data_IF_739551762507
#
_entry.id   IF_739551762507
#
_cell.length_a   1.000
_cell.length_b   1.000
_cell.length_c   1.000
_cell.angle_alpha   90.00
_cell.angle_beta   90.00
_cell.angle_gamma   90.00
#
_symmetry.space_group_name_H-M   'P 1'
#
loop_
_entity.id
_entity.type
_entity.pdbx_description
1 polymer ?
#
# COMPACT_ATOMS: atom_id res chain seq x y z
N UNK A 1 -10.36 -1.08 -14.93
CA UNK A 1 -10.02 -1.03 -13.67
C UNK A 1 -9.56 -0.21 -12.78
N UNK A 2 -8.74 1.08 -13.25
CA UNK A 2 -8.81 2.23 -12.00
C UNK A 2 -9.66 2.93 -11.76
N UNK A 3 -10.86 2.80 -12.26
CA UNK A 3 -12.19 3.54 -11.61
C UNK A 3 -12.73 2.77 -10.80
N UNK A 4 -12.82 1.18 -11.03
CA UNK A 4 -13.27 0.28 -10.05
C UNK A 4 -12.47 0.93 -8.54
N UNK A 5 -11.04 1.34 -8.42
CA UNK A 5 -9.85 1.37 -7.34
C UNK A 5 -10.73 2.52 -6.52
N UNK A 6 -11.39 3.51 -7.26
CA UNK A 6 -11.82 4.94 -6.58
C UNK A 6 -13.40 4.60 -5.42
N UNK A 7 -14.11 3.14 -6.08
CA UNK A 7 -15.36 3.66 -5.88
C UNK A 7 -15.13 2.12 -4.90
N UNK A 8 -14.34 1.50 -4.73
CA UNK A 8 -14.74 -0.11 -3.69
C UNK A 8 -12.92 0.15 -3.17
N UNK A 9 -13.58 -0.63 -1.78
CA UNK A 9 -12.29 -1.03 -1.00
C UNK A 9 -11.63 -2.48 -1.65
N UNK A 10 -10.45 -1.97 -2.25
CA UNK A 10 -9.56 -3.45 -2.73
C UNK A 10 -8.55 -3.96 -1.85
N UNK A 11 -8.58 -5.11 -1.36
CA UNK A 11 -8.13 -5.56 -0.90
C UNK A 11 -6.66 -6.74 -1.22
N UNK A 12 -6.61 -6.73 -2.79
CA UNK A 12 -5.27 -7.49 -3.30
C UNK A 12 -6.20 -7.54 -4.62
N UNK A 13 -5.05 -6.72 -5.73
CA UNK A 13 -5.10 -6.85 -7.11
C UNK A 13 -4.38 -8.35 -7.28
N UNK A 14 -4.91 -9.03 -8.70
CA UNK A 14 -4.83 -9.92 -9.56
C UNK A 14 -5.24 -9.68 -10.90
N UNK A 15 -3.82 -9.45 -11.50
CA UNK A 15 -3.86 -8.97 -13.06
C UNK A 15 -3.13 -9.95 -14.02
N UNK A 16 -3.69 -10.15 -14.90
CA UNK A 16 -2.92 -10.82 -16.86
C UNK A 16 -1.89 -9.73 -16.32
N UNK A 17 -0.82 -10.14 -17.57
CA UNK A 17 0.29 -9.64 -18.37
C UNK A 17 -0.09 -9.02 -19.41
N UNK A 18 -1.23 -10.26 -19.79
CA UNK A 18 -2.18 -9.30 -21.48
C UNK A 18 -2.93 -8.81 -21.06
N UNK A 19 -3.17 -7.47 -21.25
CA UNK A 19 -4.36 -7.51 -21.84
C UNK A 19 -5.18 -6.05 -22.35
N UNK A 20 -6.35 -6.29 -23.32
CA UNK A 20 -6.28 -5.01 -24.22
C UNK A 20 -6.18 -3.50 -23.46
N UNK A 21 -5.35 -2.75 -24.23
CA UNK A 21 -5.86 -1.42 -23.56
C UNK A 21 -4.46 -0.82 -22.87
N UNK A 22 -4.27 -1.64 -21.61
CA UNK A 22 -3.26 -1.40 -20.45
C UNK A 22 -3.00 -2.80 -20.50
N UNK A 23 -1.27 -2.92 -20.11
CA UNK A 23 -0.69 -4.39 -19.86
C UNK A 23 -0.78 -4.34 -18.27
N UNK A 24 -0.54 -5.47 -17.92
CA UNK A 24 -0.30 -6.08 -16.47
C UNK A 24 0.50 -4.91 -16.02
N UNK A 25 1.86 -4.86 -16.66
CA UNK A 25 2.88 -4.26 -16.19
C UNK A 25 2.43 -2.47 -15.82
N UNK A 26 2.27 -2.11 -17.07
CA UNK A 26 1.89 -0.54 -17.17
C UNK A 26 0.56 -0.57 -15.85
N UNK A 27 -0.54 -1.67 -16.18
CA UNK A 27 -1.24 -0.79 -14.49
C UNK A 27 -1.38 -1.20 -13.05
N UNK A 28 0.26 -2.23 -13.09
CA UNK A 28 0.68 -2.54 -11.74
C UNK A 28 2.01 -0.81 -11.72
N UNK A 29 2.18 -0.58 -12.58
CA UNK A 29 3.15 0.56 -12.25
C UNK A 29 2.31 2.14 -12.22
N UNK A 30 0.83 2.15 -12.33
CA UNK A 30 -0.04 2.93 -12.72
C UNK A 30 -0.64 3.23 -11.03
N UNK A 31 -0.58 1.64 -10.31
CA UNK A 31 -1.22 1.67 -8.79
C UNK A 31 0.29 1.50 -7.95
N UNK A 32 1.36 1.33 -8.30
CA UNK A 32 2.56 1.66 -7.79
C UNK A 32 2.88 3.40 -7.37
N UNK A 33 2.94 3.72 -8.43
CA UNK A 33 2.80 5.50 -8.26
C UNK A 33 1.64 6.62 -7.92
N UNK A 34 0.49 5.78 -7.99
CA UNK A 34 -0.52 6.58 -7.09
C UNK A 34 -0.50 6.35 -5.40
N UNK A 35 -0.57 7.46 -4.61
CA UNK A 35 -0.35 7.34 -3.44
C UNK A 35 -1.70 7.12 -2.68
N UNK A 36 -2.99 6.89 -3.25
CA UNK A 36 -4.07 6.35 -2.94
C UNK A 36 -4.13 4.87 -2.69
N UNK A 37 -3.12 3.94 -4.21
CA UNK A 37 -3.55 2.58 -4.37
C UNK A 37 -2.19 1.79 -3.97
N UNK A 38 -1.19 2.59 -4.29
CA UNK A 38 0.74 2.36 -4.07
C UNK A 38 0.66 1.38 -2.49
N UNK A 39 -0.20 0.93 -1.65
CA UNK A 39 -0.39 -0.26 -0.18
C UNK A 39 -0.82 -1.68 -0.80
N UNK A 40 -2.06 -1.20 -1.56
CA UNK A 40 -2.96 -2.64 -2.37
C UNK A 40 -1.76 -3.64 -3.19
N UNK A 41 -1.72 -4.98 -2.20
CA UNK A 41 -1.46 -6.31 -3.32
C UNK A 41 -1.21 -6.35 -4.46
N UNK A 42 -0.23 -6.37 -4.94
CA UNK A 42 -0.38 -6.96 -7.20
C UNK A 42 0.33 -8.49 -6.96
N UNK A 43 -0.53 -8.75 -7.68
CA UNK A 43 -0.22 -10.37 -8.20
C UNK A 43 -0.28 -9.84 -9.91
N UNK A 44 0.80 -10.54 -10.45
CA UNK A 44 0.92 -10.78 -12.39
C UNK A 44 0.94 -11.90 -12.54
N UNK A 45 -0.04 -12.24 -13.06
CA UNK A 45 -0.26 -13.34 -14.00
C UNK A 45 0.64 -13.59 -15.47
N UNK A 46 1.30 -13.90 -15.59
CA UNK A 46 1.98 -14.27 -17.21
C UNK A 46 2.39 -15.47 -17.65
N UNK A 47 2.16 -15.50 -18.86
CA UNK A 47 2.57 -16.78 -19.75
C UNK A 47 3.93 -16.53 -20.53
N UNK A 48 4.49 -15.59 -19.88
CA UNK A 48 5.82 -14.71 -20.21
C UNK A 48 6.68 -15.86 -19.51
N UNK A 49 7.82 -16.44 -20.15
CA UNK A 49 8.82 -17.29 -19.25
C UNK A 49 10.23 -17.35 -19.37
N UNK A 50 10.80 -16.05 -20.46
CA UNK A 50 11.93 -15.69 -20.68
C UNK A 50 12.29 -14.89 -19.46
N UNK A 51 13.40 -14.33 -19.48
CA UNK A 51 14.24 -13.99 -17.52
C UNK A 51 14.20 -12.56 -18.15
N UNK A 52 14.02 -11.55 -19.82
CA UNK A 52 13.70 -9.97 -19.27
C UNK A 52 12.59 -9.65 -18.87
N UNK A 53 11.12 -10.28 -19.42
CA UNK A 53 10.21 -10.28 -19.12
C UNK A 53 9.96 -10.29 -17.49
N UNK A 54 10.66 -11.59 -16.81
CA UNK A 54 10.40 -11.78 -15.57
C UNK A 54 10.76 -10.47 -14.78
N UNK A 55 12.16 -10.08 -15.24
CA UNK A 55 12.87 -8.60 -14.85
C UNK A 55 12.31 -7.81 -14.77
N UNK A 56 11.26 -7.13 -15.74
CA UNK A 56 10.18 -6.28 -15.87
C UNK A 56 8.86 -6.10 -15.29
N UNK A 57 8.64 -8.01 -14.81
CA UNK A 57 7.69 -7.96 -13.69
C UNK A 57 8.02 -7.28 -12.37
N UNK A 58 9.43 -7.81 -12.12
CA UNK A 58 9.67 -7.35 -10.90
C UNK A 58 10.19 -6.12 -10.69
N UNK A 59 10.25 -5.47 -11.28
CA UNK A 59 10.66 -3.66 -11.59
C UNK A 59 8.96 -3.06 -11.50
N UNK A 60 8.42 -3.74 -12.08
CA UNK A 60 7.09 -2.74 -11.79
C UNK A 60 6.70 -2.95 -10.90
N UNK A 61 7.09 -3.57 -9.48
CA UNK A 61 6.80 -3.46 -8.23
C UNK A 61 5.62 -4.65 -7.27
N UNK A 62 5.40 -5.40 -8.68
CA UNK A 62 4.48 -6.45 -7.98
C UNK A 62 4.92 -7.48 -6.88
N UNK A 63 4.06 -7.52 -5.89
CA UNK A 63 4.20 -8.49 -4.54
C UNK A 63 4.24 -9.82 -5.11
N UNK A 64 3.82 -10.31 -6.00
CA UNK A 64 4.04 -11.90 -6.37
C UNK A 64 4.10 -12.11 -8.35
N UNK A 65 4.80 -12.68 -8.49
CA UNK A 65 4.91 -13.50 -9.90
C UNK A 65 4.49 -14.53 -10.10
N UNK A 66 3.36 -14.98 -10.63
CA UNK A 66 3.00 -16.41 -11.41
C UNK A 66 2.81 -16.83 -12.91
N UNK A 67 3.19 -17.68 -13.03
CA UNK A 67 3.43 -18.28 -14.67
C UNK A 67 2.75 -19.08 -14.71
N UNK A 68 2.06 -18.68 -15.73
CA UNK A 68 0.79 -19.72 -16.58
C UNK A 68 1.19 -21.01 -17.02
N UNK A 69 0.90 -22.07 -17.18
CA UNK A 69 -0.04 -22.57 -16.38
C UNK A 69 -0.01 -22.97 -14.69
N UNK A 70 -0.70 -22.22 -13.68
CA UNK A 70 -0.50 -22.86 -12.15
C UNK A 70 -1.53 -23.37 -11.90
N UNK A 71 -1.77 -24.12 -10.96
CA UNK A 71 -3.23 -24.68 -10.06
C UNK A 71 -3.63 -23.99 -9.68
N UNK A 72 -4.78 -23.36 -9.50
CA UNK A 72 -5.74 -22.20 -8.03
C UNK A 72 -5.03 -22.68 -7.30
N UNK A 73 -4.79 -23.58 -5.96
CA UNK A 73 -4.03 -23.97 -4.97
C UNK A 73 -2.98 -23.15 -4.96
N UNK A 74 -2.20 -23.29 -6.51
CA UNK A 74 -1.03 -22.52 -6.19
C UNK A 74 -1.18 -20.87 -5.99
N UNK A 75 -2.23 -20.53 -6.36
CA UNK A 75 -2.52 -18.59 -6.52
C UNK A 75 -3.54 -18.76 -4.91
N UNK A 76 -4.38 -19.31 -4.79
CA UNK A 76 -5.03 -18.97 -3.01
C UNK A 76 -3.35 -19.42 -2.37
N UNK A 77 -2.59 -20.31 -2.12
CA UNK A 77 -1.46 -19.82 -0.95
C UNK A 77 -0.54 -18.60 -1.29
N UNK A 78 -0.05 -18.23 -2.76
CA UNK A 78 -0.14 -16.80 -3.05
C UNK A 78 -0.27 -15.64 -1.89
N UNK A 79 -1.81 -15.57 -2.62
CA UNK A 79 -2.53 -14.61 -2.13
C UNK A 79 -2.86 -14.68 -0.44
N UNK A 80 -3.06 -15.70 -0.22
CA UNK A 80 -3.00 -16.02 1.56
C UNK A 80 -1.86 -15.65 1.88
N UNK A 81 -0.41 -15.89 1.68
CA UNK A 81 0.54 -15.28 2.39
C UNK A 81 0.78 -13.92 2.09
N UNK A 82 0.13 -13.12 1.00
CA UNK A 82 0.68 -11.70 1.09
C UNK A 82 -0.33 -10.99 2.12
N UNK A 83 -1.69 -12.01 2.54
CA UNK A 83 -2.80 -11.04 3.33
C UNK A 83 -2.41 -11.57 4.60
N UNK A 84 -1.70 -12.29 4.90
CA UNK A 84 -1.52 -13.11 6.15
C UNK A 84 0.35 -12.42 7.02
N UNK A 85 1.39 -11.89 5.70
CA UNK A 85 2.14 -11.31 5.99
C UNK A 85 1.82 -9.46 6.38
N UNK A 86 0.66 -8.99 5.86
CA UNK A 86 0.10 -7.76 6.04
C UNK A 86 -0.49 -7.49 7.44
N UNK A 87 -1.20 -8.79 7.73
CA UNK A 87 -1.70 -8.62 9.01
C UNK A 87 -0.77 -8.87 10.06
N UNK A 88 0.28 -9.35 9.55
CA UNK A 88 1.22 -9.59 10.75
C UNK A 88 1.72 -8.55 10.98
N UNK A 89 2.17 -7.34 9.68
CA UNK A 89 3.14 -6.25 9.94
C UNK A 89 1.73 -5.16 11.13
N UNK A 90 0.47 -5.40 10.65
CA UNK A 90 -0.55 -4.41 11.30
C UNK A 90 -0.63 -4.74 12.57
N UNK A 91 -0.36 -5.71 12.77
CA UNK A 91 -0.67 -6.44 14.12
C UNK A 91 0.42 -5.71 15.38
N UNK A 92 1.71 -6.36 14.75
CA UNK A 92 2.84 -5.46 15.16
C UNK A 92 3.02 -3.86 15.86
N UNK A 93 2.67 -3.40 14.27
CA UNK A 93 1.97 -1.82 14.99
C UNK A 93 0.94 -1.22 15.67
N UNK A 94 0.08 -2.45 15.81
CA UNK A 94 -0.82 -2.11 16.83
C UNK A 94 -0.10 -2.61 18.26
N UNK A 95 0.46 -3.35 18.45
CA UNK A 95 0.55 -3.70 19.24
C UNK A 95 2.08 -3.09 20.05
N UNK A 96 3.06 -2.59 19.37
CA UNK A 96 4.26 -1.75 19.55
C UNK A 96 4.17 -0.25 19.04
N UNK A 97 3.04 0.90 19.37
CA UNK A 97 3.24 2.23 18.88
C UNK A 97 4.84 2.91 18.63
N UNK A 98 5.11 2.38 19.16
CA UNK A 98 6.78 2.90 19.41
C UNK A 98 7.73 2.77 18.06
N UNK A 99 7.37 1.85 17.33
CA UNK A 99 8.22 1.20 16.02
C UNK A 99 8.21 2.34 15.13
N UNK A 100 8.92 2.91 14.48
CA UNK A 100 8.75 3.21 13.17
C UNK A 100 7.67 3.54 12.87
N UNK A 101 7.19 4.46 12.15
CA UNK A 101 6.35 4.45 10.92
C UNK A 101 6.50 3.94 9.76
N UNK A 102 7.64 4.04 9.26
CA UNK A 102 7.99 3.86 7.85
C UNK A 102 8.20 2.14 8.56
N UNK A 103 8.48 1.39 9.20
CA UNK A 103 7.98 -0.04 9.76
C UNK A 103 7.54 -0.75 9.02
N UNK A 104 5.88 -0.06 8.95
CA UNK A 104 5.20 -0.79 8.22
C UNK A 104 4.71 -0.75 6.45
N UNK A 105 5.56 0.36 6.04
CA UNK A 105 5.67 0.19 4.64
C UNK A 105 5.97 -0.91 3.89
N UNK A 106 5.23 -1.18 3.10
CA UNK A 106 5.18 -2.29 1.96
C UNK A 106 5.47 -1.83 0.65
N UNK A 107 5.87 -1.38 0.09
CA UNK A 107 7.24 -0.51 -0.57
C UNK A 107 7.80 1.10 -0.77
N UNK A 108 8.10 1.38 -1.60
CA UNK A 108 8.95 2.63 -1.76
C UNK A 108 7.94 3.54 -1.63
N UNK A 109 6.94 3.84 -2.30
CA UNK A 109 5.76 4.78 -2.45
C UNK A 109 5.19 5.11 -0.84
N UNK A 110 5.03 3.78 -0.16
CA UNK A 110 4.29 4.10 1.14
C UNK A 110 5.59 4.11 2.24
N UNK A 111 6.56 3.84 2.26
CA UNK A 111 7.58 4.60 3.35
C UNK A 111 7.67 6.30 2.86
N UNK A 112 8.09 6.56 1.41
CA UNK A 112 7.85 7.95 1.48
C UNK A 112 6.70 8.50 2.03
N UNK A 113 5.61 8.01 1.62
CA UNK A 113 4.40 8.58 2.31
C UNK A 113 4.48 8.67 4.14
N UNK A 114 4.50 7.49 4.40
CA UNK A 114 4.74 7.26 5.86
C UNK A 114 5.34 8.44 6.32
N UNK A 115 6.97 8.64 5.84
CA UNK A 115 7.89 9.75 6.54
C UNK A 115 7.52 10.87 6.16
N UNK A 116 7.06 11.29 4.91
CA UNK A 116 6.40 12.77 4.97
C UNK A 116 5.30 12.92 5.55
N UNK A 117 4.56 12.23 6.11
CA UNK A 117 3.46 11.74 7.14
C UNK A 117 3.96 12.15 8.74
N UNK A 118 4.80 11.22 9.04
CA UNK A 118 5.64 11.71 10.41
C UNK A 118 6.53 12.94 10.57
N UNK A 119 6.85 13.94 9.53
CA UNK A 119 7.35 14.75 9.20
C UNK A 119 6.07 15.79 9.52
N UNK A 120 5.42 16.25 9.06
CA UNK A 120 4.15 16.96 8.95
C UNK A 120 3.85 16.88 10.10
N UNK A 121 3.67 15.62 11.05
CA UNK A 121 2.62 15.35 12.45
C UNK A 121 3.85 15.81 13.55
N UNK A 122 5.26 15.74 13.30
CA UNK A 122 6.21 16.43 14.26
C UNK A 122 6.36 17.29 14.26
N UNK A 123 6.87 18.53 12.74
CA UNK A 123 6.43 20.16 12.93
C UNK A 123 5.40 19.78 13.33
N UNK A 124 4.23 19.99 13.52
CA UNK A 124 3.01 20.45 14.08
C UNK A 124 2.69 19.78 15.38
N UNK A 125 3.30 19.15 15.88
CA UNK A 125 2.83 18.56 17.48
C UNK A 125 2.52 19.46 17.85
N UNK A 126 3.10 20.44 18.37
CA UNK A 126 2.00 21.22 19.14
C UNK A 126 0.98 22.29 18.47
N UNK A 127 0.54 22.56 17.02
CA UNK A 127 -0.47 23.25 16.49
C UNK A 127 -1.92 22.17 16.74
N UNK A 128 -2.60 23.29 17.45
CA UNK A 128 -3.99 22.96 18.16
C UNK A 128 -5.10 22.70 16.46
N UNK A 129 -4.73 23.13 15.35
CA UNK A 129 -5.14 22.78 14.10
C UNK A 129 -4.66 21.60 13.47
N UNK A 130 -3.74 20.93 13.90
CA UNK A 130 -2.99 19.56 13.14
C UNK A 130 -4.51 18.84 13.61
N UNK A 131 -4.93 18.36 12.20
CA UNK A 131 -6.10 17.48 12.01
C UNK A 131 -6.08 16.84 10.53
N UNK A 132 -7.25 15.68 10.51
CA UNK A 132 -7.22 14.76 9.61
C UNK A 132 -6.86 15.78 8.05
N UNK A 133 -7.69 17.07 8.03
CA UNK A 133 -8.12 17.58 7.30
C UNK A 133 -6.64 18.64 6.75
N UNK A 134 -5.40 19.08 7.70
CA UNK A 134 -4.53 19.01 7.88
C UNK A 134 -3.73 18.23 6.75
N UNK A 135 -3.50 17.01 7.33
CA UNK A 135 -2.73 15.80 6.90
C UNK A 135 -3.38 15.84 5.10
N UNK A 136 -4.64 15.78 5.11
CA UNK A 136 -5.24 15.97 3.66
C UNK A 136 -4.41 16.51 2.57
N UNK A 137 -5.00 18.08 2.90
CA UNK A 137 -4.13 19.04 2.30
C UNK A 137 -2.85 18.97 2.10
N UNK A 138 -1.85 18.89 3.14
CA UNK A 138 -0.41 18.65 3.22
C UNK A 138 0.02 17.77 2.32
N UNK A 139 -0.46 16.44 2.19
CA UNK A 139 -0.40 15.61 1.72
C UNK A 139 -0.98 14.85 0.14
N UNK A 140 -1.51 15.97 -0.53
CA UNK A 140 -2.24 16.17 -1.53
C UNK A 140 -3.19 14.77 -1.44
N UNK A 141 -3.84 14.25 -0.40
CA UNK A 141 -4.48 12.97 -0.55
C UNK A 141 -6.21 13.10 -0.32
N UNK A 142 -6.92 12.50 -0.76
CA UNK A 142 -8.69 12.73 -0.22
C UNK A 142 -8.79 12.31 1.01
N UNK A 143 -9.69 12.51 1.68
CA UNK A 143 -9.87 11.82 2.91
C UNK A 143 -10.33 10.76 3.32
N UNK A 144 -11.17 10.09 2.14
CA UNK A 144 -11.45 8.69 1.75
C UNK A 144 -10.29 7.86 1.75
N UNK A 145 -9.32 8.33 0.71
CA UNK A 145 -7.86 7.85 0.62
C UNK A 145 -6.80 7.47 1.85
N UNK A 146 -6.89 8.20 2.62
CA UNK A 146 -6.16 8.91 3.54
C UNK A 146 -6.67 7.70 4.79
N UNK A 147 -7.57 7.73 5.35
CA UNK A 147 -8.47 6.57 5.96
C UNK A 147 -8.11 5.33 5.31
N UNK A 148 -8.51 5.20 4.59
CA UNK A 148 -8.42 3.65 3.84
C UNK A 148 -6.67 3.28 3.94
N UNK A 149 -5.70 4.16 2.78
CA UNK A 149 -4.06 3.49 2.89
C UNK A 149 -3.85 3.45 4.80
N UNK A 150 -4.03 4.65 5.82
CA UNK A 150 -3.37 4.52 6.83
C UNK A 150 -4.10 2.91 8.13
N UNK A 151 -5.55 2.87 7.43
CA UNK A 151 -6.53 1.67 7.87
C UNK A 151 -6.10 0.27 7.64
N UNK A 152 -5.86 0.40 6.19
CA UNK A 152 -4.44 -0.91 5.34
C UNK A 152 -3.75 -0.83 5.97
N UNK A 153 -2.08 -0.47 6.03
CA UNK A 153 -1.13 -0.28 6.78
C UNK A 153 -0.78 -0.53 8.09
N UNK A 154 -1.44 0.35 8.92
CA UNK A 154 -1.85 0.42 10.33
C UNK A 154 -2.67 -0.17 10.84
N UNK A 155 -3.77 -0.67 10.54
CA UNK A 155 -5.30 -0.76 11.24
C UNK A 155 -5.58 -0.01 12.29
N UNK A 156 -5.00 1.43 12.08
CA UNK A 156 -5.61 2.39 13.01
C UNK A 156 -6.17 3.91 12.29
N UNK A 157 -6.77 4.54 12.52
CA UNK A 157 -7.25 5.61 11.89
C UNK A 157 -6.30 6.64 11.99
N UNK A 158 -6.26 7.80 10.96
CA UNK A 158 -5.17 8.87 11.16
C UNK A 158 -5.92 9.62 11.98
N UNK A 159 -6.38 9.58 13.09
CA UNK A 159 -6.69 10.42 14.25
C UNK A 159 -5.99 9.85 15.11
N UNK A 160 -5.78 8.26 15.27
CA UNK A 160 -5.05 7.63 16.26
C UNK A 160 -3.39 7.43 15.91
N UNK A 161 -3.65 7.48 15.28
CA UNK A 161 -2.26 7.81 13.93
C UNK A 161 -1.34 9.32 14.99
N UNK A 162 -2.38 10.34 14.51
CA UNK A 162 -1.46 11.66 15.13
C UNK A 162 -1.59 11.68 16.64
N UNK A 163 -2.29 11.02 17.39
CA UNK A 163 -1.52 10.75 18.96
C UNK A 163 -0.97 10.01 19.40
N UNK A 164 -0.78 8.54 18.51
CA UNK A 164 0.53 7.61 18.88
C UNK A 164 1.55 8.57 18.37
N UNK A 165 1.81 9.46 17.69
CA UNK A 165 3.02 10.32 17.42
C UNK A 165 3.25 11.41 18.24
N UNK A 166 2.17 11.92 18.62
CA UNK A 166 2.18 13.16 19.66
C UNK A 166 2.88 12.38 21.35
N UNK A 167 2.17 11.29 21.32
CA UNK A 167 2.63 10.51 22.87
C UNK A 167 4.13 10.00 22.84
N UNK A 168 4.66 9.72 21.21
CA UNK A 168 6.25 9.45 21.68
C UNK A 168 6.88 10.59 21.33
N UNK A 169 6.50 12.15 21.91
CA UNK A 169 7.07 13.52 21.47
C UNK A 169 6.85 13.79 23.29
N UNK A 170 6.14 13.27 23.81
CA UNK A 170 5.53 13.91 25.39
C UNK A 170 6.58 13.52 26.25
#
# INVERSE_FOLDING_TARGET
ALNKLKENEVTLIVSDWMMPRMDGVEFCKAIRTNQATSHIPFILLTAKTDTNSKIEGMDCGADAYIEKPFSMQYLEACIKNLVDLRNLLRQKFSKMPLVPLNSIANNSMDDKFLTRMNEIIEENFSNPELSVDFLTEKLCISRSGLFAKIKTLANITPNELIQVVRLKKA
#
